data_IF_392906893531
#
_entry.id   IF_392906893531
#
_cell.length_a   1.000
_cell.length_b   1.000
_cell.length_c   1.000
_cell.angle_alpha   90.00
_cell.angle_beta   90.00
_cell.angle_gamma   90.00
#
_symmetry.space_group_name_H-M   'P 1'
#
loop_
_entity.id
_entity.type
_entity.pdbx_description
1 polymer ?
#
# COMPACT_ATOMS: atom_id res chain seq x y z
N UNK A 1 1.40 9.18 -18.33
CA UNK A 1 0.79 10.11 -18.72
C UNK A 1 1.71 11.21 -18.19
N UNK A 2 2.13 12.11 -19.59
CA UNK A 2 3.32 13.25 -19.59
C UNK A 2 2.71 14.65 -19.71
N UNK A 3 2.77 14.87 -17.97
CA UNK A 3 2.36 16.91 -17.87
C UNK A 3 1.48 17.35 -17.18
N UNK A 4 1.12 16.60 -16.37
CA UNK A 4 -0.22 16.46 -15.30
C UNK A 4 0.06 16.27 -13.63
N UNK A 5 -0.42 17.16 -12.98
CA UNK A 5 -0.46 17.22 -11.86
C UNK A 5 -0.44 15.57 -10.92
N UNK A 6 0.69 15.48 -10.28
CA UNK A 6 0.81 13.57 -9.70
C UNK A 6 -0.29 13.40 -8.83
N UNK A 7 -1.42 12.62 -9.30
CA UNK A 7 -2.29 11.97 -8.28
C UNK A 7 -1.94 10.73 -7.94
N UNK A 8 -2.30 10.75 -6.77
CA UNK A 8 -1.94 9.56 -6.17
C UNK A 8 -2.67 8.25 -6.34
N UNK A 9 -4.22 8.09 -6.77
CA UNK A 9 -4.62 7.20 -7.47
C UNK A 9 -5.40 7.58 -9.06
N UNK A 10 -4.02 6.95 -9.74
CA UNK A 10 -3.53 7.02 -10.99
C UNK A 10 -4.22 5.88 -11.39
N UNK A 11 -4.36 5.63 -13.34
CA UNK A 11 -5.18 4.57 -13.63
C UNK A 11 -3.51 3.42 -13.53
N UNK A 12 -2.50 3.65 -13.47
CA UNK A 12 -1.59 2.59 -13.12
C UNK A 12 -1.45 1.88 -11.92
N UNK A 13 -1.55 3.06 -11.00
CA UNK A 13 -2.02 2.47 -9.48
C UNK A 13 -3.27 1.59 -9.57
N UNK A 14 -4.24 2.26 -9.78
CA UNK A 14 -5.49 1.25 -9.95
C UNK A 14 -5.37 -0.01 -10.40
N UNK A 15 -4.96 -0.10 -11.42
CA UNK A 15 -4.92 -1.41 -12.45
C UNK A 15 -4.02 -2.47 -11.64
N UNK A 16 -2.88 -1.75 -11.52
CA UNK A 16 -1.81 -2.94 -10.42
C UNK A 16 -2.43 -3.68 -9.25
N UNK A 17 -3.09 -2.35 -8.40
CA UNK A 17 -3.90 -2.94 -7.21
C UNK A 17 -5.47 -4.18 -7.87
N UNK A 18 -5.75 -4.07 -8.40
CA UNK A 18 -7.06 -4.91 -8.87
C UNK A 18 -6.19 -6.16 -9.65
N UNK A 19 -5.47 -6.52 -10.39
CA UNK A 19 -4.58 -7.46 -10.56
C UNK A 19 -4.31 -7.93 -9.86
N UNK A 20 -3.57 -7.44 -8.69
CA UNK A 20 -3.31 -8.12 -7.60
C UNK A 20 -4.32 -8.82 -6.77
N UNK A 21 -5.19 -7.61 -6.54
CA UNK A 21 -5.65 -8.84 -5.94
C UNK A 21 -7.01 -10.14 -6.34
N UNK A 22 -7.51 -9.39 -7.86
CA UNK A 22 -8.52 -10.37 -8.82
C UNK A 22 -7.28 -11.65 -8.94
N UNK A 23 -6.02 -11.91 -8.87
CA UNK A 23 -5.22 -12.92 -9.33
C UNK A 23 -5.03 -13.69 -7.37
N UNK A 24 -4.79 -13.00 -6.47
CA UNK A 24 -3.87 -13.72 -5.38
C UNK A 24 -2.64 -13.57 -5.60
N UNK A 25 -1.73 -12.09 -6.54
CA UNK A 25 -0.51 -12.34 -6.55
C UNK A 25 0.35 -11.21 -5.65
N UNK A 26 0.77 -11.77 -5.27
CA UNK A 26 1.98 -11.18 -4.39
C UNK A 26 2.81 -9.88 -4.89
N UNK A 27 3.31 -10.93 -5.98
CA UNK A 27 3.94 -10.42 -6.56
C UNK A 27 4.01 -8.78 -6.73
N UNK A 28 2.59 -8.88 -8.11
CA UNK A 28 2.04 -7.77 -8.14
C UNK A 28 1.90 -6.94 -7.62
N UNK A 29 1.00 -7.44 -5.97
CA UNK A 29 1.17 -6.36 -5.16
C UNK A 29 2.60 -5.57 -4.90
N UNK A 30 3.96 -6.44 -4.73
CA UNK A 30 4.61 -5.68 -4.72
C UNK A 30 5.16 -4.43 -5.52
N UNK A 31 4.85 -4.87 -6.79
CA UNK A 31 4.88 -3.62 -7.90
C UNK A 31 4.29 -2.41 -7.66
N UNK A 32 2.73 -2.82 -7.45
CA UNK A 32 1.90 -1.75 -6.35
C UNK A 32 2.62 -0.89 -5.25
N UNK A 33 3.30 -1.71 -4.46
CA UNK A 33 3.67 -0.90 -3.69
C UNK A 33 4.90 -0.54 -3.81
N UNK A 34 5.91 -1.04 -5.12
CA UNK A 34 6.63 -0.09 -5.26
C UNK A 34 6.35 1.05 -6.04
N UNK A 35 5.71 1.20 -7.09
CA UNK A 35 5.08 1.93 -7.75
C UNK A 35 4.68 3.46 -6.68
N UNK A 36 4.08 3.09 -5.71
CA UNK A 36 3.23 4.21 -4.39
C UNK A 36 4.30 4.55 -3.51
N UNK A 37 5.57 3.89 -3.17
CA UNK A 37 6.40 4.10 -2.12
C UNK A 37 7.51 4.96 -2.85
N UNK A 38 7.57 4.63 -4.24
CA UNK A 38 8.95 5.78 -5.15
C UNK A 38 8.18 6.65 -5.93
N UNK A 39 7.33 7.29 -5.51
CA UNK A 39 6.37 8.41 -6.31
C UNK A 39 7.06 9.43 -6.03
N UNK A 40 7.00 10.62 -6.59
CA UNK A 40 7.03 12.31 -5.83
C UNK A 40 6.50 12.41 -4.90
N UNK A 41 6.87 13.46 -4.09
CA UNK A 41 6.12 13.68 -2.82
C UNK A 41 5.03 14.63 -2.93
N UNK A 42 3.87 13.68 -2.74
CA UNK A 42 2.50 13.99 -2.82
C UNK A 42 1.84 14.08 -1.13
N UNK A 43 2.53 13.45 -0.49
CA UNK A 43 1.62 13.33 1.22
C UNK A 43 2.83 13.83 2.34
N UNK A 44 2.66 14.17 3.54
CA UNK A 44 3.34 14.80 4.17
C UNK A 44 3.91 12.90 4.66
N UNK A 45 3.60 12.14 4.73
CA UNK A 45 4.67 10.77 5.28
C UNK A 45 5.94 10.81 4.06
N UNK A 46 5.30 10.94 3.04
CA UNK A 46 6.55 10.83 1.47
C UNK A 46 7.90 11.46 2.30
N UNK A 47 7.87 12.59 3.45
CA UNK A 47 8.62 13.47 3.77
C UNK A 47 9.58 12.77 5.07
N UNK A 48 9.10 11.85 5.66
CA UNK A 48 9.25 10.58 6.65
C UNK A 48 10.02 10.01 6.10
N UNK A 49 10.99 9.42 7.07
CA UNK A 49 11.86 7.45 6.86
C UNK A 49 11.35 7.56 8.40
N UNK A 50 11.51 5.56 8.03
CA UNK A 50 11.55 4.90 9.46
C UNK A 50 13.09 4.98 10.09
N UNK A 51 12.99 5.14 11.61
CA UNK A 51 14.48 5.31 11.57
C UNK A 51 14.32 3.29 12.10
N UNK A 52 15.01 2.72 11.90
CA UNK A 52 15.16 0.90 11.93
C UNK A 52 15.77 0.92 13.08
N UNK A 53 15.46 -0.37 13.66
CA UNK A 53 16.24 -0.71 14.53
C UNK A 53 16.99 -1.51 14.78
N UNK A 54 18.23 -1.73 15.95
CA UNK A 54 19.73 -2.08 15.63
C UNK A 54 19.48 -3.51 14.91
N UNK A 55 18.64 -4.40 15.51
CA UNK A 55 18.53 -5.90 15.33
C UNK A 55 17.38 -5.99 14.61
N UNK A 56 16.76 -6.79 13.05
CA UNK A 56 16.44 -7.01 13.03
C UNK A 56 15.63 -8.37 13.85
N UNK A 57 14.15 -8.44 13.57
CA UNK A 57 13.49 -9.79 14.28
C UNK A 57 13.59 -10.79 12.77
N UNK A 58 13.21 -12.22 13.78
CA UNK A 58 12.48 -13.38 12.91
C UNK A 58 10.87 -13.10 12.18
N UNK A 59 10.89 -13.64 11.15
CA UNK A 59 9.08 -12.95 11.11
C UNK A 59 8.34 -13.72 11.73
N UNK A 60 8.30 -15.06 12.42
CA UNK A 60 7.91 -15.89 13.06
C UNK A 60 7.89 -14.69 14.55
N UNK A 61 8.27 -14.03 14.89
CA UNK A 61 8.00 -13.61 16.30
C UNK A 61 7.54 -12.40 15.90
N UNK A 62 6.86 -11.46 14.85
CA UNK A 62 5.80 -11.03 14.81
C UNK A 62 4.67 -11.49 14.46
N UNK A 63 3.42 -10.53 15.14
CA UNK A 63 2.11 -11.07 15.62
C UNK A 63 1.62 -11.86 13.84
N UNK A 64 0.90 -12.76 14.26
CA UNK A 64 0.05 -13.23 13.03
C UNK A 64 -0.96 -12.49 12.14
N UNK A 65 -0.78 -12.62 11.30
CA UNK A 65 -1.79 -11.93 9.98
C UNK A 65 -3.35 -11.63 10.98
N UNK A 66 -3.93 -12.83 11.34
CA UNK A 66 -5.21 -13.14 11.87
C UNK A 66 -5.52 -11.35 12.97
N UNK A 67 -4.28 -11.64 14.12
CA UNK A 67 -4.58 -10.48 15.00
C UNK A 67 -3.85 -9.07 14.27
N UNK A 68 -3.09 -8.94 13.06
CA UNK A 68 -3.31 -7.49 12.49
C UNK A 68 -4.61 -7.33 11.64
N UNK A 69 -5.00 -7.92 10.73
CA UNK A 69 -6.66 -7.93 10.13
C UNK A 69 -7.15 -6.94 11.14
N UNK A 70 -7.52 -7.37 12.26
CA UNK A 70 -8.06 -7.10 13.29
C UNK A 70 -8.37 -5.55 13.33
N UNK A 71 -6.85 -4.94 13.20
CA UNK A 71 -6.97 -3.39 12.95
C UNK A 71 -7.39 -2.64 11.97
N UNK A 72 -7.71 -3.65 11.31
CA UNK A 72 -8.45 -2.67 9.63
C UNK A 72 -9.88 -2.82 9.63
N UNK A 73 -10.50 -1.24 9.58
CA UNK A 73 -11.59 -1.34 9.56
C UNK A 73 -12.02 -0.93 7.75
N UNK A 74 -13.18 -1.68 7.15
CA UNK A 74 -13.53 -0.98 5.60
C UNK A 74 -14.18 0.16 5.38
N UNK A 75 -14.48 0.90 6.48
CA UNK A 75 -15.07 2.30 6.89
C UNK A 75 -16.12 2.40 6.37
N UNK A 76 -17.26 3.16 6.97
CA UNK A 76 -18.89 2.99 6.52
C UNK A 76 -18.97 3.59 5.14
N UNK A 77 -19.78 2.92 4.02
CA UNK A 77 -19.72 3.77 3.01
C UNK A 77 -21.72 3.60 3.00
N UNK A 78 -22.19 4.44 2.34
CA UNK A 78 -24.13 4.14 2.41
C UNK A 78 -23.68 2.74 1.09
N UNK A 79 -24.84 2.41 1.18
CA UNK A 79 -25.75 1.07 0.47
C UNK A 79 -26.37 2.11 -0.83
N UNK A 80 -26.01 3.57 -0.90
CA UNK A 80 -26.65 4.35 -1.83
C UNK A 80 -25.72 5.54 -2.28
N UNK A 81 -25.65 5.65 -4.16
CA UNK A 81 -25.16 6.93 -4.39
C UNK A 81 -26.89 7.72 -4.25
#
# INVERSE_FOLDING_TARGET
MHGEEYHAYNPDVVQLLQKAVQNGDYGVYLQYAETVNTRPVAMLRDLMQLKLAGEPIPLDEVEPVEAIVKRFDSAGMSLAP
#
